data_IF_586348083568
#
_entry.id   IF_586348083568
#
_cell.length_a   1.000
_cell.length_b   1.000
_cell.length_c   1.000
_cell.angle_alpha   90.00
_cell.angle_beta   90.00
_cell.angle_gamma   90.00
#
_symmetry.space_group_name_H-M   'P 1'
#
loop_
_entity.id
_entity.type
_entity.pdbx_description
1 polymer ?
#
# COMPACT_ATOMS: atom_id res chain seq x y z
N UNK A 1 4.18 -4.86 20.70
CA UNK A 1 4.11 -5.06 19.40
C UNK A 1 3.87 -6.01 18.86
N UNK A 2 3.09 -6.43 17.98
CA UNK A 2 2.54 -7.95 17.37
C UNK A 2 4.09 -8.18 15.94
N UNK A 3 3.70 -6.86 15.35
CA UNK A 3 4.62 -6.87 13.69
C UNK A 3 4.65 -5.30 13.42
N UNK A 4 5.27 -5.08 12.22
CA UNK A 4 5.45 -4.05 11.67
C UNK A 4 5.59 -3.86 10.12
N UNK A 5 5.00 -3.20 9.84
CA UNK A 5 4.71 -3.43 7.77
C UNK A 5 5.06 -2.25 7.41
N UNK A 6 6.38 -2.15 6.63
CA UNK A 6 6.80 -1.34 6.25
C UNK A 6 6.70 -0.51 4.66
N UNK A 7 5.92 0.13 4.52
CA UNK A 7 5.10 1.23 3.72
C UNK A 7 6.35 1.32 2.31
N UNK A 8 7.11 2.11 2.85
CA UNK A 8 9.02 1.64 1.95
C UNK A 8 9.39 0.82 2.50
N UNK A 9 9.82 -0.03 1.12
CA UNK A 9 10.56 -1.43 1.60
C UNK A 9 12.07 -0.70 1.95
N UNK A 10 12.73 -1.24 2.33
CA UNK A 10 14.59 -1.82 2.66
C UNK A 10 15.65 -2.48 2.14
N UNK A 11 16.35 -2.58 1.52
CA UNK A 11 17.06 -3.03 1.44
C UNK A 11 16.47 -4.52 -0.07
N UNK A 12 16.29 -5.85 0.77
CA UNK A 12 15.93 -7.02 0.28
C UNK A 12 14.19 -7.28 0.64
N UNK A 13 13.54 -6.32 1.09
CA UNK A 13 12.06 -6.19 1.29
C UNK A 13 11.81 -6.00 -0.13
N UNK A 14 10.60 -6.88 -0.56
CA UNK A 14 9.54 -6.74 -1.52
C UNK A 14 9.54 -5.46 -1.59
N UNK A 15 9.34 -5.10 -3.01
CA UNK A 15 9.55 -3.66 -3.72
C UNK A 15 10.78 -2.93 -3.89
N UNK A 16 11.43 -2.95 -2.83
CA UNK A 16 12.40 -2.43 -2.71
C UNK A 16 13.29 -1.86 -4.32
N UNK A 17 13.24 -2.95 -4.82
CA UNK A 17 13.77 -2.93 -6.14
C UNK A 17 12.77 -1.70 -7.16
N UNK A 18 11.93 -1.35 -6.68
CA UNK A 18 11.19 -0.41 -7.39
C UNK A 18 11.11 1.27 -6.82
N UNK A 19 12.12 1.64 -6.07
CA UNK A 19 12.93 2.74 -5.26
C UNK A 19 14.43 2.03 -5.96
N UNK A 20 14.48 2.95 -7.16
CA UNK A 20 15.64 3.00 -8.01
C UNK A 20 16.83 4.05 -7.58
N UNK A 21 17.91 3.39 -7.85
CA UNK A 21 19.33 4.40 -6.82
C UNK A 21 19.19 4.16 -5.29
N UNK A 22 18.39 2.95 -5.13
CA UNK A 22 18.54 3.05 -3.64
C UNK A 22 17.37 4.18 -2.92
N UNK A 23 16.56 4.71 -3.36
CA UNK A 23 15.89 5.81 -2.49
C UNK A 23 15.34 5.65 -1.78
N UNK A 24 15.09 4.53 -1.24
CA UNK A 24 14.15 3.92 -0.23
C UNK A 24 14.91 4.49 0.94
N UNK A 25 15.99 4.80 1.11
CA UNK A 25 17.25 4.72 2.37
C UNK A 25 16.71 6.06 2.74
N UNK A 26 16.82 6.90 1.55
CA UNK A 26 16.17 8.68 1.66
C UNK A 26 14.79 9.30 1.93
N UNK A 27 14.43 8.86 0.66
CA UNK A 27 12.81 9.19 0.64
C UNK A 27 12.11 8.33 1.68
N UNK A 28 10.83 8.88 2.59
CA UNK A 28 10.20 8.74 3.23
C UNK A 28 8.72 8.94 2.82
N UNK A 29 7.80 8.64 3.54
CA UNK A 29 6.49 8.31 3.26
C UNK A 29 5.88 7.80 2.57
N UNK A 30 4.74 7.19 3.40
CA UNK A 30 3.62 5.73 2.68
C UNK A 30 2.66 5.33 3.73
N UNK A 31 2.72 6.73 4.47
CA UNK A 31 1.89 6.51 5.65
C UNK A 31 0.40 5.91 5.21
N UNK A 32 -0.23 5.18 6.44
CA UNK A 32 -1.33 4.69 6.65
C UNK A 32 -2.34 5.79 7.31
N UNK A 33 -2.57 7.33 6.89
CA UNK A 33 -3.22 8.26 7.47
C UNK A 33 -4.52 8.33 7.63
N UNK A 34 -4.98 7.56 6.75
CA UNK A 34 -6.94 7.57 6.53
C UNK A 34 -6.95 6.28 7.32
N UNK A 35 -8.42 5.88 7.28
CA UNK A 35 -9.05 4.26 7.79
C UNK A 35 -8.87 3.23 7.32
N UNK A 36 -8.21 2.47 8.03
CA UNK A 36 -8.12 1.21 7.41
C UNK A 36 -9.36 0.47 7.61
N UNK A 37 -10.03 -0.62 7.12
CA UNK A 37 -10.87 -1.58 7.06
C UNK A 37 -10.20 -3.24 7.56
N UNK A 38 -10.60 -3.83 7.93
CA UNK A 38 -10.41 -5.45 8.04
C UNK A 38 -11.37 -5.77 8.18
N UNK A 39 -11.28 -7.26 7.81
CA UNK A 39 -11.95 -8.79 7.27
C UNK A 39 -11.82 -9.58 8.06
N UNK A 40 -12.53 -10.33 9.53
CA UNK A 40 -12.40 -11.04 11.06
C UNK A 40 -12.68 -12.49 10.32
N UNK A 41 -13.32 -12.26 9.18
CA UNK A 41 -13.08 -14.17 8.87
C UNK A 41 -12.26 -14.19 7.42
N UNK A 42 -11.93 -13.49 6.67
CA UNK A 42 -10.38 -13.56 6.34
C UNK A 42 -9.14 -13.72 7.08
N UNK A 43 -9.33 -12.65 8.31
CA UNK A 43 -8.19 -12.33 9.02
C UNK A 43 -6.95 -11.23 8.49
N UNK A 44 -7.66 -9.90 7.76
CA UNK A 44 -6.58 -9.23 6.96
C UNK A 44 -6.82 -8.02 7.53
N UNK A 45 -6.62 -6.93 7.22
CA UNK A 45 -6.39 -5.56 7.37
C UNK A 45 -5.82 -4.78 6.11
N UNK A 46 -6.80 -4.04 5.63
CA UNK A 46 -6.30 -3.06 4.53
C UNK A 46 -5.61 -1.66 4.86
N UNK A 47 -4.62 -1.49 4.26
CA UNK A 47 -3.99 -0.30 4.53
C UNK A 47 -4.18 0.58 3.45
N UNK A 48 -4.95 1.42 2.72
CA UNK A 48 -4.36 2.79 1.83
C UNK A 48 -3.32 3.44 2.58
N UNK A 49 -2.46 3.49 1.66
CA UNK A 49 -1.14 4.09 2.07
C UNK A 49 -1.28 5.55 0.41
N UNK A 50 -0.52 6.44 1.17
CA UNK A 50 -0.20 8.27 0.58
C UNK A 50 0.75 7.87 -0.01
N UNK A 51 1.04 9.00 -0.73
CA UNK A 51 2.09 9.28 -1.48
C UNK A 51 3.63 9.70 -0.78
N UNK A 52 4.09 8.79 -1.54
CA UNK A 52 6.06 8.99 -1.27
C UNK A 52 6.64 10.50 -1.45
N UNK A 53 7.30 10.97 -0.04
CA UNK A 53 8.10 12.20 0.05
C UNK A 53 8.99 12.51 -1.36
N UNK A 54 9.32 13.38 -2.16
CA UNK A 54 8.47 14.92 -2.20
C UNK A 54 7.26 14.30 -3.35
N UNK A 55 5.68 14.53 -2.29
CA UNK A 55 4.72 14.49 -3.12
C UNK A 55 4.06 15.47 -4.59
N UNK A 56 5.19 16.05 -4.60
CA UNK A 56 5.35 17.28 -5.97
C UNK A 56 6.57 16.78 -6.72
N UNK A 57 7.26 16.13 -6.64
CA UNK A 57 8.79 15.94 -6.99
C UNK A 57 9.18 14.81 -6.69
N UNK A 58 9.20 14.29 -7.68
CA UNK A 58 9.59 12.51 -7.90
C UNK A 58 11.35 12.55 -8.37
N UNK A 59 11.89 13.42 -8.49
CA UNK A 59 13.33 13.29 -9.31
C UNK A 59 14.43 12.51 -8.34
N UNK A 60 14.06 12.26 -7.53
CA UNK A 60 15.27 11.72 -6.39
C UNK A 60 14.56 10.51 -5.83
N UNK A 61 13.42 10.00 -5.98
CA UNK A 61 12.70 8.56 -6.07
C UNK A 61 11.93 7.86 -7.26
N UNK A 62 13.20 7.89 -8.74
CA UNK A 62 12.76 7.14 -9.76
C UNK A 62 12.04 5.57 -9.10
N UNK A 63 11.22 5.80 -10.45
CA UNK A 63 10.73 4.39 -10.30
C UNK A 63 9.34 4.03 -9.68
N UNK A 64 8.68 3.15 -10.02
CA UNK A 64 7.43 3.50 -9.30
C UNK A 64 6.75 3.33 -7.56
N UNK A 65 8.17 3.47 -6.53
CA UNK A 65 7.86 3.49 -5.40
C UNK A 65 7.02 2.79 -4.39
N UNK A 66 6.86 1.39 -5.17
CA UNK A 66 5.61 0.71 -4.14
C UNK A 66 6.19 0.19 -2.61
N UNK A 67 5.17 0.78 -1.85
CA UNK A 67 3.72 1.12 -1.67
C UNK A 67 3.30 2.13 -1.33
N UNK A 68 3.97 3.06 -2.08
CA UNK A 68 2.98 4.68 -2.09
C UNK A 68 1.57 4.27 -3.24
N UNK A 69 0.56 4.72 -2.62
CA UNK A 69 -1.05 5.77 -3.12
C UNK A 69 -1.41 4.02 -3.67
N UNK A 70 -1.23 3.02 -2.79
CA UNK A 70 -1.49 1.67 -2.64
C UNK A 70 -2.81 1.13 -1.97
N UNK A 71 -3.16 0.29 -1.96
CA UNK A 71 -4.14 -0.52 -0.94
C UNK A 71 -3.21 -1.76 -0.62
N UNK A 72 -2.82 -1.91 0.23
CA UNK A 72 -2.20 -3.54 1.34
C UNK A 72 -3.24 -4.36 1.77
N UNK A 73 -3.17 -5.59 1.79
CA UNK A 73 -3.78 -6.11 2.64
C UNK A 73 -2.29 -7.28 2.84
N UNK A 74 -2.32 -6.93 4.42
CA UNK A 74 -2.28 -7.42 5.41
C UNK A 74 -2.68 -8.88 6.38
N UNK A 75 -2.29 -10.01 6.60
CA UNK A 75 -2.35 -10.63 7.67
C UNK A 75 -2.80 -10.18 8.87
N UNK A 76 -3.31 -9.92 9.73
CA UNK A 76 -3.95 -9.43 10.95
C UNK A 76 -2.95 -9.77 11.98
N UNK A 77 -2.70 -10.97 12.09
CA UNK A 77 -2.11 -11.69 13.29
C UNK A 77 0.09 -11.97 12.97
N UNK A 78 0.27 -11.36 11.89
CA UNK A 78 1.45 -11.76 11.60
C UNK A 78 1.89 -10.44 10.89
N UNK A 79 1.22 -9.51 9.87
CA UNK A 79 1.84 -8.12 9.38
C UNK A 79 2.20 -8.86 7.83
N UNK A 80 2.00 -10.10 7.77
CA UNK A 80 2.80 -10.76 6.32
C UNK A 80 1.86 -10.22 5.28
N UNK A 81 2.43 -9.36 3.96
CA UNK A 81 1.54 -8.76 2.85
C UNK A 81 0.95 -9.98 2.26
N UNK A 82 -0.35 -10.21 2.12
CA UNK A 82 -1.20 -11.23 1.36
C UNK A 82 -0.82 -10.64 0.00
N UNK A 83 -1.50 -9.16 -0.17
CA UNK A 83 -1.79 -9.01 -1.39
C UNK A 83 -1.20 -7.23 -2.05
N UNK A 84 -1.19 -6.81 -2.42
CA UNK A 84 -1.56 -5.39 -2.92
C UNK A 84 -2.09 -4.68 -4.23
N UNK A 85 -2.71 -3.84 -4.36
CA UNK A 85 -2.62 -3.03 -5.74
C UNK A 85 -2.27 -1.53 -5.94
N UNK A 86 -1.47 -1.47 -6.83
CA UNK A 86 -0.94 -0.01 -6.52
C UNK A 86 -1.90 0.97 -7.66
N UNK A 87 -2.03 1.96 -7.06
CA UNK A 87 -3.32 3.09 -7.86
C UNK A 87 -2.16 3.95 -8.74
N UNK A 88 -1.51 4.55 -8.00
CA UNK A 88 -0.85 5.66 -8.89
C UNK A 88 0.66 5.00 -8.86
N UNK A 89 1.58 4.85 -9.80
CA UNK A 89 2.91 4.57 -9.82
C UNK A 89 3.70 5.62 -10.35
N UNK A 90 4.78 6.28 -9.78
CA UNK A 90 5.27 7.47 -9.35
C UNK A 90 4.66 8.32 -9.27
N UNK A 91 3.65 8.78 -8.02
CA UNK A 91 3.37 10.01 -7.96
C UNK A 91 3.76 11.23 -8.09
N UNK A 92 2.82 11.99 -8.41
CA UNK A 92 3.86 13.41 -8.56
C UNK A 92 2.58 14.25 -7.94
N UNK A 93 1.26 13.93 -7.55
CA UNK A 93 0.33 14.98 -7.60
C UNK A 93 -0.52 14.79 -5.95
N UNK A 94 0.07 14.12 -5.08
CA UNK A 94 -0.69 13.89 -3.67
C UNK A 94 -1.84 13.25 -3.70
N UNK A 95 -1.87 11.92 -4.64
CA UNK A 95 -3.60 11.35 -5.38
C UNK A 95 -3.32 10.23 -3.74
N UNK A 96 -3.31 10.92 -2.68
CA UNK A 96 -3.50 10.03 -1.32
C UNK A 96 -4.84 9.30 -1.43
N UNK A 97 -4.82 7.70 -1.17
CA UNK A 97 -5.82 7.43 -0.94
C UNK A 97 -6.73 7.80 0.69
N UNK A 98 -7.31 8.43 0.30
CA UNK A 98 -8.44 9.09 1.75
C UNK A 98 -9.22 8.76 2.22
N UNK A 99 -9.92 7.70 1.47
CA UNK A 99 -11.18 6.79 2.37
C UNK A 99 -10.96 5.44 2.66
N UNK A 100 -11.65 4.81 3.60
CA UNK A 100 -11.32 3.53 4.02
C UNK A 100 -11.82 2.58 2.86
N UNK A 101 -11.18 1.29 2.62
CA UNK A 101 -11.84 0.52 1.88
C UNK A 101 -12.62 -0.08 1.83
N UNK A 102 -13.67 -0.59 1.06
CA UNK A 102 -15.47 -0.68 1.40
C UNK A 102 -15.43 -2.44 1.47
N UNK A 103 -15.90 -3.42 2.16
CA UNK A 103 -15.63 -4.45 2.29
C UNK A 103 -17.60 -4.88 2.11
N UNK A 104 -17.36 -5.38 0.74
CA UNK A 104 -18.53 -5.99 0.27
C UNK A 104 -18.59 -7.26 -0.60
N UNK A 105 -20.03 -7.92 -0.41
CA UNK A 105 -20.31 -8.90 -1.24
C UNK A 105 -20.98 -8.40 -2.76
N UNK A 106 -20.31 -9.23 -3.75
CA UNK A 106 -20.59 -8.38 -5.09
C UNK A 106 -20.94 -9.90 -5.85
N UNK A 107 -21.81 -9.64 -6.88
CA UNK A 107 -22.08 -10.88 -7.72
C UNK A 107 -21.30 -10.44 -9.76
N UNK A 108 -20.34 -10.90 -9.78
CA UNK A 108 -19.42 -11.16 -11.50
C UNK A 108 -19.70 -12.06 -11.87
N UNK A 109 -20.52 -11.67 -13.28
CA UNK A 109 -21.14 -12.98 -14.38
C UNK A 109 -21.64 -14.33 -13.73
N UNK A 110 -22.45 -13.83 -12.31
CA UNK A 110 -22.85 -15.10 -11.82
C UNK A 110 -22.40 -15.65 -10.53
N UNK A 111 -20.97 -15.92 -10.33
CA UNK A 111 -20.14 -15.90 -9.24
C UNK A 111 -19.99 -14.90 -8.02
N UNK A 112 -20.08 -15.24 -6.77
CA UNK A 112 -20.30 -14.12 -5.80
C UNK A 112 -18.75 -14.05 -5.31
N UNK A 113 -18.65 -12.81 -5.24
CA UNK A 113 -16.92 -12.53 -4.84
C UNK A 113 -17.15 -11.03 -3.64
N UNK A 114 -16.26 -11.62 -2.50
CA UNK A 114 -15.69 -10.76 -1.78
C UNK A 114 -15.22 -9.61 -2.05
N UNK A 115 -15.16 -8.85 -2.25
CA UNK A 115 -14.71 -7.11 -2.79
C UNK A 115 -14.37 -6.71 -1.92
N UNK A 116 -12.97 -5.70 -2.11
CA UNK A 116 -12.89 -4.54 -1.51
C UNK A 116 -12.51 -3.43 -2.73
#
# INVERSE_FOLDING_TARGET
MLWTFRTVPQADDFGADTWLNESWRYSGNSNVWSIMSADEELGYVYLPTGTATNDYYGGHRLGDNLFAESLVAVDIETGQRMWHFQFVHHGLWDYDTASAPNLVDVTVDGRPIRAV
#
